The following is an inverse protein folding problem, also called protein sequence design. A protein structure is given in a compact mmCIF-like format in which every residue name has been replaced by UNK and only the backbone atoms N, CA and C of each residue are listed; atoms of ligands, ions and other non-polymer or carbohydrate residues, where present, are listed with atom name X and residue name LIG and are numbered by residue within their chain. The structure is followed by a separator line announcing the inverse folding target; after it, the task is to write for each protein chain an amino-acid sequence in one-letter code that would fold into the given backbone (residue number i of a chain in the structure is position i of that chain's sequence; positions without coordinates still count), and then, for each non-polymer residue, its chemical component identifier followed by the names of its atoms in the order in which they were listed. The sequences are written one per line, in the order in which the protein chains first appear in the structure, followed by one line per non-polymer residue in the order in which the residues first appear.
data_IF_585800935250
#
_entry.id   IF_585800935250
#
_cell.length_a   1.000
_cell.length_b   1.000
_cell.length_c   1.000
_cell.angle_alpha   90.00
_cell.angle_beta   90.00
_cell.angle_gamma   90.00
#
_symmetry.space_group_name_H-M   'P 1'
#
loop_
_entity.id
_entity.type
_entity.pdbx_description
1 polymer ?
#
# COMPACT_ATOMS: atom_id res chain seq x y z
N UNK A 1 -15.27 4.59 1.54
CA UNK A 1 -13.96 4.41 1.00
C UNK A 1 -12.75 5.30 0.21
N UNK A 2 -11.99 5.61 1.19
CA UNK A 2 -10.97 6.41 0.63
C UNK A 2 -9.64 5.30 -0.09
N UNK A 3 -9.20 4.93 -1.02
CA UNK A 3 -8.33 5.32 -1.85
C UNK A 3 -7.61 5.94 -2.87
N UNK A 4 -6.29 6.09 -1.74
CA UNK A 4 -5.00 6.97 -2.60
C UNK A 4 -4.51 6.37 -3.49
N UNK A 5 -4.28 6.22 -5.12
CA UNK A 5 -4.04 5.79 -5.87
C UNK A 5 -2.65 6.44 -6.27
N UNK A 6 -1.44 6.51 -6.15
CA UNK A 6 -0.28 7.22 -6.66
C UNK A 6 0.04 6.02 -7.93
N UNK A 7 -0.38 6.94 -9.09
CA UNK A 7 0.16 6.46 -10.35
C UNK A 7 1.79 6.22 -10.98
N UNK A 8 2.23 5.52 -10.81
CA UNK A 8 3.26 5.39 -11.86
C UNK A 8 2.69 4.83 -12.90
N UNK A 9 3.52 4.98 -14.46
CA UNK A 9 2.87 4.48 -16.08
C UNK A 9 3.22 2.91 -16.02
N UNK A 10 3.88 1.48 -15.04
CA UNK A 10 3.70 0.60 -14.27
C UNK A 10 3.73 -0.35 -13.29
N UNK A 11 3.64 0.66 -12.52
CA UNK A 11 3.45 0.55 -10.95
C UNK A 11 2.52 1.01 -9.89
N UNK A 12 2.21 0.79 -9.43
CA UNK A 12 0.80 1.25 -8.49
C UNK A 12 1.27 0.96 -7.07
N UNK A 13 1.29 1.75 -6.12
CA UNK A 13 1.57 1.40 -4.81
C UNK A 13 0.57 1.85 -4.17
N UNK A 14 -0.60 0.73 -3.18
CA UNK A 14 -2.15 0.94 -2.97
C UNK A 14 -1.84 0.69 -1.48
N UNK A 15 -2.45 1.50 -0.84
CA UNK A 15 -2.87 1.31 0.87
C UNK A 15 -3.96 1.59 1.18
N UNK A 16 -4.82 0.29 2.07
CA UNK A 16 -6.40 0.57 2.01
C UNK A 16 -6.26 0.01 3.57
N UNK A 17 -7.78 0.47 4.28
CA UNK A 17 -7.92 -0.21 5.17
C UNK A 17 -8.67 -1.70 5.17
N UNK A 18 -8.34 -2.68 6.08
CA UNK A 18 -9.34 -3.91 5.93
C UNK A 18 -10.60 -3.52 6.66
N UNK A 19 -11.82 -3.30 5.83
CA UNK A 19 -12.55 -3.37 7.11
C UNK A 19 -13.18 -3.98 7.76
N UNK A 20 -13.22 -5.56 7.56
CA UNK A 20 -13.17 -6.50 8.65
C UNK A 20 -12.41 -6.59 10.05
N UNK A 21 -11.42 -6.22 10.07
CA UNK A 21 -10.16 -5.87 11.74
C UNK A 21 -9.58 -5.27 12.02
N UNK A 22 -10.05 -3.78 11.02
CA UNK A 22 -9.29 -2.57 11.61
C UNK A 22 -7.35 -2.81 11.11
N UNK A 23 -7.51 -3.60 10.47
CA UNK A 23 -6.08 -4.10 10.06
C UNK A 23 -5.63 -2.84 8.71
N UNK A 24 -4.62 -2.63 8.47
CA UNK A 24 -4.45 -1.77 6.95
C UNK A 24 -3.76 -2.91 6.62
N UNK A 25 -3.97 -2.58 5.38
CA UNK A 25 -2.90 -3.72 4.03
C UNK A 25 -2.27 -2.61 3.23
N UNK A 26 -0.77 -2.82 2.88
CA UNK A 26 0.12 -1.88 1.67
C UNK A 26 0.36 -3.30 1.13
N UNK A 27 -0.28 -3.00 -0.72
CA UNK A 27 0.28 -3.97 -1.38
C UNK A 27 1.39 -2.86 -2.33
N UNK A 28 2.09 -3.59 -3.24
CA UNK A 28 2.44 -3.46 -4.60
C UNK A 28 1.50 -4.33 -5.96
N UNK A 29 1.36 -3.36 -6.56
CA UNK A 29 0.62 -3.43 -8.04
C UNK A 29 1.21 -3.52 -9.34
N UNK A 30 2.09 -4.50 -9.82
CA UNK A 30 2.66 -4.55 -10.80
C UNK A 30 2.57 -5.12 -11.59
N UNK A 31 2.06 -5.08 -13.27
CA UNK A 31 1.53 -5.84 -14.59
C UNK A 31 -0.03 -6.60 -14.07
N UNK A 32 -0.43 -5.95 -13.10
CA UNK A 32 -2.18 -6.61 -12.33
C UNK A 32 -2.11 -8.08 -11.75
N UNK A 33 -0.19 -8.35 -11.45
CA UNK A 33 0.09 -9.12 -9.75
C UNK A 33 0.35 -8.39 -9.10
N UNK A 34 -0.39 -8.48 -7.81
CA UNK A 34 -0.19 -8.50 -6.22
C UNK A 34 0.76 -8.62 -6.08
N UNK A 35 2.11 -8.09 -5.66
CA UNK A 35 3.17 -8.29 -5.19
C UNK A 35 3.43 -8.05 -4.02
N UNK A 36 4.18 -8.57 -2.80
CA UNK A 36 4.64 -7.86 -1.54
C UNK A 36 4.00 -6.76 -0.58
N UNK A 37 2.27 -7.76 -0.59
CA UNK A 37 1.42 -7.26 0.29
C UNK A 37 2.13 -7.47 1.80
N UNK A 38 1.48 -6.50 2.18
CA UNK A 38 1.48 -6.53 4.30
C UNK A 38 0.72 -5.86 4.92
N UNK A 39 0.42 -6.35 6.11
CA UNK A 39 -0.99 -5.82 6.83
C UNK A 39 0.05 -5.50 8.38
N UNK A 40 -0.96 -4.60 8.59
CA UNK A 40 -0.68 -3.52 9.53
C UNK A 40 -1.59 -3.48 10.40
N UNK A 41 -1.52 -3.76 12.01
CA UNK A 41 -2.90 -3.10 12.37
C UNK A 41 -2.73 -1.61 13.39
N UNK A 42 -2.05 -0.83 12.39
CA UNK A 42 -1.92 0.77 12.27
C UNK A 42 -1.90 1.58 11.60
N UNK A 43 -2.72 2.25 11.09
CA UNK A 43 -2.94 3.43 10.13
C UNK A 43 -1.13 4.00 10.19
N UNK A 44 -0.51 4.40 11.25
CA UNK A 44 0.33 5.10 10.88
C UNK A 44 2.07 4.32 10.52
N UNK A 45 2.02 3.09 10.90
CA UNK A 45 2.75 2.05 10.41
C UNK A 45 2.50 2.00 9.03
N UNK A 46 1.36 1.77 8.45
CA UNK A 46 1.65 1.09 7.26
C UNK A 46 1.84 2.71 6.07
N UNK A 47 0.89 4.06 7.00
CA UNK A 47 1.68 5.05 5.84
C UNK A 47 2.73 5.24 6.14
N UNK A 48 3.74 4.75 7.29
CA UNK A 48 4.96 5.22 7.00
C UNK A 48 5.91 4.07 6.40
N UNK A 49 5.64 2.95 6.22
CA UNK A 49 5.88 1.89 5.41
C UNK A 49 5.83 2.51 4.21
N UNK A 50 4.64 2.62 3.57
CA UNK A 50 4.17 3.51 2.35
C UNK A 50 5.28 4.18 1.77
N UNK A 51 5.31 5.72 2.43
CA UNK A 51 6.59 6.13 2.24
C UNK A 51 7.64 6.04 2.10
N UNK A 52 8.27 5.03 3.23
CA UNK A 52 9.85 4.49 3.24
C UNK A 52 9.68 3.63 1.86
N UNK A 53 9.34 2.87 1.22
CA UNK A 53 9.01 2.07 0.02
C UNK A 53 8.52 3.01 -1.58
N UNK A 54 7.51 3.92 -1.24
CA UNK A 54 8.48 5.04 -2.40
C UNK A 54 9.19 5.60 -2.44
N UNK A 55 9.62 5.80 -1.33
CA UNK A 55 11.56 6.89 -1.55
C UNK A 55 12.37 6.24 -1.48
N UNK A 56 12.46 4.71 -1.36
CA UNK A 56 13.45 3.42 -1.17
C UNK A 56 13.79 3.03 -3.21
N UNK A 57 12.13 2.93 -3.20
CA UNK A 57 12.40 2.73 -5.29
C UNK A 57 12.41 4.00 -5.79
N UNK A 58 12.72 5.01 -5.71
CA UNK A 58 13.27 6.52 -6.11
C UNK A 58 14.47 6.50 -6.51
#
# INVERSE_FOLDING_TARGET
MYTLTLKLPSDQFYIGKISDKNEWEVYYGERGRKNDRKVFDDESKACEYFIEWIVKYK
#
